data_IF_835392364995
#
_entry.id   IF_835392364995
#
_cell.length_a   1.000
_cell.length_b   1.000
_cell.length_c   1.000
_cell.angle_alpha   90.00
_cell.angle_beta   90.00
_cell.angle_gamma   90.00
#
_symmetry.space_group_name_H-M   'P 1'
#
loop_
_entity.id
_entity.type
_entity.pdbx_description
1 polymer ?
#
# COMPACT_ATOMS: atom_id res chain seq x y z
N UNK A 1 -3.32 55.90 49.21
CA UNK A 1 -2.23 55.12 48.97
C UNK A 1 -1.63 55.00 48.04
N UNK A 2 -0.54 55.20 48.15
CA UNK A 2 0.61 55.06 47.42
C UNK A 2 0.69 55.63 46.01
N UNK A 3 1.61 56.24 45.54
CA UNK A 3 2.14 57.08 44.12
C UNK A 3 3.02 55.82 43.24
N UNK A 4 2.87 55.75 41.59
CA UNK A 4 3.87 55.90 40.88
C UNK A 4 3.66 56.39 40.05
N UNK A 5 3.48 57.44 39.44
CA UNK A 5 4.78 57.80 38.31
C UNK A 5 5.44 57.05 37.26
N UNK A 6 5.04 57.68 35.88
CA UNK A 6 6.01 57.82 34.87
C UNK A 6 7.02 57.30 34.26
N UNK A 7 7.14 56.36 33.27
CA UNK A 7 8.29 56.70 32.23
C UNK A 7 8.50 55.87 30.94
N UNK A 8 8.30 56.14 29.91
CA UNK A 8 9.24 56.98 29.19
C UNK A 8 9.37 55.42 28.48
N UNK A 9 9.31 55.84 26.66
CA UNK A 9 9.75 55.21 25.56
C UNK A 9 11.81 54.98 25.66
N UNK A 10 11.83 53.99 25.91
CA UNK A 10 13.54 53.32 25.57
C UNK A 10 13.30 52.66 24.29
N UNK A 11 14.13 52.97 23.37
CA UNK A 11 14.59 52.09 22.24
C UNK A 11 14.39 50.47 22.26
N UNK A 12 13.71 49.67 21.96
CA UNK A 12 14.00 48.51 21.54
C UNK A 12 14.94 49.03 20.08
N UNK A 13 15.97 49.08 20.57
CA UNK A 13 16.92 48.64 19.36
C UNK A 13 16.49 46.78 18.56
N UNK A 14 15.85 47.28 17.72
CA UNK A 14 15.94 45.80 16.68
C UNK A 14 17.26 45.64 16.74
N UNK A 15 17.95 44.49 17.74
CA UNK A 15 19.19 43.47 17.18
C UNK A 15 17.91 42.90 16.15
N UNK A 16 18.51 42.38 15.23
CA UNK A 16 18.47 41.74 13.85
C UNK A 16 18.93 40.08 14.94
N UNK A 17 18.03 39.63 15.12
CA UNK A 17 18.87 38.01 15.67
C UNK A 17 19.46 37.10 14.51
N UNK A 18 20.21 37.49 13.85
CA UNK A 18 21.00 36.50 13.46
C UNK A 18 21.35 35.31 13.76
N UNK A 19 19.92 34.82 13.35
CA UNK A 19 20.19 33.00 13.84
C UNK A 19 21.06 32.65 12.40
N UNK A 20 21.85 32.42 13.34
CA UNK A 20 23.16 31.05 12.19
C UNK A 20 22.29 29.47 12.29
N UNK A 21 22.01 29.13 11.42
CA UNK A 21 21.29 27.86 10.97
C UNK A 21 22.73 27.32 10.54
N UNK A 22 22.71 25.84 11.52
CA UNK A 22 23.69 25.00 11.02
C UNK A 22 22.79 23.96 11.02
N UNK A 23 23.56 23.06 10.03
CA UNK A 23 23.14 21.81 9.80
C UNK A 23 24.46 20.83 10.25
N UNK A 24 24.37 19.85 10.84
CA UNK A 24 24.90 18.96 11.21
C UNK A 24 24.08 17.77 11.02
N UNK A 25 25.17 16.32 10.36
CA UNK A 25 24.92 15.09 10.34
C UNK A 25 25.49 14.18 11.56
N UNK A 26 24.31 13.57 12.31
CA UNK A 26 24.70 12.88 13.30
C UNK A 26 24.51 11.36 13.15
N UNK A 27 25.31 10.62 13.69
CA UNK A 27 25.04 9.07 13.41
C UNK A 27 23.95 8.52 15.02
N UNK A 28 23.39 7.29 14.69
CA UNK A 28 22.94 7.21 15.61
C UNK A 28 23.16 6.61 16.99
N UNK A 29 24.23 6.63 17.19
CA UNK A 29 24.82 6.70 18.58
C UNK A 29 24.71 8.13 19.25
N UNK A 30 25.47 9.03 18.49
CA UNK A 30 25.40 10.46 18.96
C UNK A 30 24.02 10.97 19.03
N UNK A 31 22.93 10.77 18.24
CA UNK A 31 21.56 11.29 18.38
C UNK A 31 21.26 10.31 20.22
N UNK A 32 21.55 9.32 20.18
CA UNK A 32 21.21 8.74 21.46
C UNK A 32 21.52 9.17 22.84
N UNK A 33 23.06 9.82 22.67
CA UNK A 33 23.82 10.69 23.67
C UNK A 33 22.61 12.17 24.04
N UNK A 34 22.03 13.08 22.75
CA UNK A 34 20.97 13.75 23.12
C UNK A 34 19.54 13.38 23.65
N UNK A 35 19.33 11.91 23.79
CA UNK A 35 18.14 11.48 24.34
C UNK A 35 17.38 12.41 25.76
N UNK A 36 16.82 12.85 25.86
CA UNK A 36 15.80 13.45 26.75
C UNK A 36 16.44 14.94 27.51
N UNK A 37 17.74 15.29 26.62
CA UNK A 37 18.48 16.28 26.42
C UNK A 37 17.81 17.26 25.44
N UNK A 38 17.10 17.32 24.53
CA UNK A 38 16.21 18.04 23.57
C UNK A 38 15.29 18.75 23.79
N UNK A 39 14.97 19.70 22.74
CA UNK A 39 13.17 20.03 22.98
C UNK A 39 12.36 19.05 22.62
N UNK A 40 11.25 19.18 23.05
CA UNK A 40 9.92 17.97 22.66
C UNK A 40 9.93 17.83 20.90
N UNK A 41 10.56 18.96 19.94
CA UNK A 41 10.30 18.62 18.85
C UNK A 41 11.56 17.96 18.30
N UNK A 42 12.86 18.76 18.91
CA UNK A 42 14.16 17.55 18.65
C UNK A 42 14.30 15.67 19.16
N UNK A 43 13.05 16.02 20.23
CA UNK A 43 12.59 14.86 20.89
C UNK A 43 12.22 13.51 20.05
N UNK A 44 11.08 14.56 19.20
CA UNK A 44 10.17 13.43 18.05
C UNK A 44 11.21 13.57 17.25
N UNK A 45 12.06 13.87 16.48
CA UNK A 45 12.96 13.74 15.32
C UNK A 45 13.90 12.51 15.78
N UNK A 46 14.54 12.23 17.30
CA UNK A 46 15.53 11.64 17.79
C UNK A 46 14.52 10.05 17.89
N UNK A 47 13.15 10.24 18.45
CA UNK A 47 12.63 9.08 18.53
C UNK A 47 11.89 7.98 17.60
N UNK A 48 11.72 8.89 16.16
CA UNK A 48 11.78 8.54 15.05
C UNK A 48 13.07 8.07 14.39
N UNK A 49 13.92 8.23 14.57
CA UNK A 49 15.37 7.94 14.08
C UNK A 49 15.99 6.62 14.69
N UNK A 50 15.43 6.04 16.19
CA UNK A 50 15.49 5.20 17.26
C UNK A 50 14.26 4.06 16.66
N UNK A 51 13.45 4.64 16.62
CA UNK A 51 12.29 3.45 15.51
C UNK A 51 12.68 3.09 14.39
N UNK A 52 13.39 3.63 13.18
CA UNK A 52 13.82 3.67 12.61
C UNK A 52 14.94 2.45 12.57
N UNK A 53 15.78 3.04 13.05
CA UNK A 53 17.33 2.24 13.91
C UNK A 53 16.87 0.50 14.30
N UNK A 54 15.36 0.45 14.99
CA UNK A 54 15.00 -0.63 15.57
C UNK A 54 14.71 -1.81 14.32
N UNK A 55 14.51 -1.42 13.01
CA UNK A 55 14.16 -2.68 12.40
C UNK A 55 15.16 -3.40 11.84
N UNK A 56 16.18 -3.09 12.35
CA UNK A 56 17.80 -4.04 12.02
C UNK A 56 18.28 -4.25 10.28
N UNK A 57 17.69 -3.12 9.50
CA UNK A 57 18.56 -2.88 8.20
C UNK A 57 19.43 -1.82 8.02
N UNK A 58 20.47 -2.23 8.90
CA UNK A 58 21.46 -1.33 8.89
C UNK A 58 22.55 -1.63 7.21
N UNK A 59 22.63 -2.11 6.40
CA UNK A 59 23.28 -2.29 5.35
C UNK A 59 22.65 -2.05 4.19
N UNK A 60 21.04 -1.61 4.70
CA UNK A 60 20.40 -1.30 3.89
C UNK A 60 19.01 0.31 4.41
N UNK A 61 19.36 1.04 4.51
CA UNK A 61 18.86 2.09 5.32
C UNK A 61 17.05 2.24 4.83
N UNK A 62 17.24 2.46 3.63
CA UNK A 62 16.22 2.40 2.46
C UNK A 62 15.26 1.80 2.89
N UNK A 63 14.93 0.35 3.49
CA UNK A 63 14.56 -0.55 3.93
C UNK A 63 13.61 0.34 5.52
N UNK A 64 14.26 0.31 6.11
CA UNK A 64 13.77 1.06 8.06
C UNK A 64 13.02 2.12 7.25
N UNK A 65 12.97 3.19 6.49
CA UNK A 65 12.71 4.58 5.66
C UNK A 65 11.13 3.98 5.08
N UNK A 66 11.11 2.58 4.24
CA UNK A 66 10.17 1.96 3.77
C UNK A 66 9.06 1.25 4.80
N UNK A 67 9.25 0.91 5.54
CA UNK A 67 8.83 -0.11 6.69
C UNK A 67 7.93 0.93 7.76
N UNK A 68 8.41 2.12 8.21
CA UNK A 68 8.42 2.86 8.57
C UNK A 68 7.02 3.94 8.06
N UNK A 69 7.48 4.23 6.49
CA UNK A 69 6.75 4.83 6.22
C UNK A 69 5.49 4.03 5.34
N UNK A 70 5.00 2.81 5.92
CA UNK A 70 4.10 1.72 5.51
C UNK A 70 3.08 0.87 6.68
N UNK A 71 4.29 1.42 7.83
CA UNK A 71 3.26 1.92 9.12
C UNK A 71 2.44 2.64 9.41
N UNK A 72 2.94 3.77 9.09
CA UNK A 72 2.37 5.40 8.61
C UNK A 72 1.46 4.99 7.81
N UNK A 73 1.14 4.74 6.79
CA UNK A 73 0.53 4.32 5.73
C UNK A 73 -0.52 3.54 6.03
N UNK A 74 -0.41 2.19 6.66
CA UNK A 74 -1.16 1.31 6.56
C UNK A 74 -0.98 0.21 5.35
N UNK A 75 -0.24 0.96 4.39
CA UNK A 75 0.06 -0.21 3.01
C UNK A 75 1.69 0.17 2.51
N UNK A 76 2.04 -1.23 2.32
CA UNK A 76 3.27 -1.24 1.30
C UNK A 76 2.75 -1.13 -0.09
N UNK A 77 3.32 -0.37 -1.11
CA UNK A 77 2.91 -0.57 -2.05
C UNK A 77 4.28 0.02 -3.11
N UNK A 78 4.41 0.03 -4.67
CA UNK A 78 5.84 0.08 -4.82
C UNK A 78 5.13 0.29 -6.23
N UNK A 79 5.66 0.95 -6.76
CA UNK A 79 6.04 1.28 -8.83
C UNK A 79 7.02 1.96 -9.53
N UNK A 80 6.70 1.30 -10.50
CA UNK A 80 8.12 1.15 -11.16
C UNK A 80 8.54 2.66 -12.40
N UNK A 81 9.38 3.03 -11.88
CA UNK A 81 9.70 4.29 -12.05
C UNK A 81 11.13 4.40 -13.21
N UNK A 82 11.18 5.26 -14.33
CA UNK A 82 12.67 5.77 -14.16
C UNK A 82 13.28 7.11 -13.67
N UNK A 83 14.27 6.19 -13.29
CA UNK A 83 15.49 7.37 -12.33
C UNK A 83 16.02 7.83 -12.65
N UNK A 84 17.25 8.99 -12.44
CA UNK A 84 18.54 9.55 -13.06
C UNK A 84 19.79 8.64 -12.77
N UNK A 85 19.49 8.07 -11.11
CA UNK A 85 20.98 7.75 -10.31
C UNK A 85 20.00 6.53 -8.97
N UNK A 86 21.39 6.10 -8.69
CA UNK A 86 20.97 5.25 -7.73
C UNK A 86 22.06 5.33 -6.93
N UNK A 87 21.35 5.61 -5.88
CA UNK A 87 22.28 5.56 -4.46
C UNK A 87 23.30 4.48 -3.97
N UNK A 88 22.83 3.00 -4.54
CA UNK A 88 23.73 2.05 -3.70
C UNK A 88 24.41 1.38 -5.16
N UNK A 89 24.38 1.77 -6.31
CA UNK A 89 25.29 1.48 -7.50
C UNK A 89 25.89 2.77 -7.80
N UNK A 90 26.40 2.49 -9.06
CA UNK A 90 27.54 3.18 -10.07
C UNK A 90 26.95 4.35 -10.97
N UNK A 91 25.29 3.81 -11.01
CA UNK A 91 24.09 4.72 -12.43
C UNK A 91 24.48 5.88 -11.58
N UNK A 92 24.85 6.80 -12.15
CA UNK A 92 24.91 8.33 -11.81
C UNK A 92 23.98 9.27 -12.91
N UNK A 93 23.61 10.74 -12.75
CA UNK A 93 22.62 11.62 -13.67
C UNK A 93 23.94 11.69 -14.67
N UNK A 94 23.39 11.53 -15.78
CA UNK A 94 24.24 11.59 -17.10
C UNK A 94 22.99 12.62 -18.32
N UNK A 95 23.76 12.43 -19.53
CA UNK A 95 22.83 12.96 -20.43
C UNK A 95 23.36 12.10 -21.82
N UNK A 96 22.52 12.06 -22.93
CA UNK A 96 22.91 11.46 -24.41
C UNK A 96 23.81 12.54 -24.80
N UNK A 97 24.90 12.14 -25.60
CA UNK A 97 25.39 13.32 -26.37
C UNK A 97 25.82 13.73 -27.51
N UNK A 98 25.55 14.49 -28.30
CA UNK A 98 25.03 15.20 -29.53
C UNK A 98 26.06 13.91 -30.77
N UNK A 99 25.01 13.67 -31.74
CA UNK A 99 25.47 12.55 -32.28
C UNK A 99 26.07 13.07 -33.56
N UNK A 100 25.85 14.17 -34.11
CA UNK A 100 26.31 15.26 -34.84
C UNK A 100 26.62 16.66 -34.44
N UNK A 101 27.40 16.94 -34.78
CA UNK A 101 27.69 18.60 -34.95
C UNK A 101 26.44 19.42 -35.41
N UNK A 102 26.49 20.71 -34.33
CA UNK A 102 25.27 21.45 -35.48
C UNK A 102 26.00 23.17 -35.20
N UNK A 103 24.37 23.99 -35.24
CA UNK A 103 24.79 25.63 -35.26
C UNK A 103 25.44 25.95 -33.56
N UNK A 104 24.85 25.11 -32.56
CA UNK A 104 25.22 25.51 -31.46
C UNK A 104 25.95 24.49 -30.25
N UNK A 105 26.21 23.30 -31.14
CA UNK A 105 26.18 22.25 -30.19
C UNK A 105 27.16 21.69 -30.90
N UNK A 106 28.78 20.75 -30.40
CA UNK A 106 29.48 19.87 -31.41
C UNK A 106 29.36 18.55 -31.12
N UNK A 107 29.69 17.66 -31.83
CA UNK A 107 29.64 15.86 -31.79
C UNK A 107 30.29 15.70 -30.35
N UNK A 108 29.63 14.65 -29.50
CA UNK A 108 29.94 14.37 -28.49
C UNK A 108 30.04 15.79 -26.82
N UNK A 109 28.95 16.69 -27.30
CA UNK A 109 28.96 17.59 -26.13
C UNK A 109 27.57 17.04 -25.29
N UNK A 110 27.77 17.08 -24.64
CA UNK A 110 26.04 16.66 -23.55
C UNK A 110 25.21 17.39 -23.84
N UNK A 111 23.96 16.86 -24.20
CA UNK A 111 22.32 17.40 -24.52
C UNK A 111 21.53 17.04 -23.39
N UNK A 112 21.88 18.42 -22.78
CA UNK A 112 21.39 18.33 -21.49
C UNK A 112 19.70 18.35 -21.54
N UNK A 113 19.34 18.54 -22.40
CA UNK A 113 17.69 18.03 -22.65
C UNK A 113 17.25 16.57 -23.26
N UNK A 114 18.09 16.14 -23.05
CA UNK A 114 18.18 14.32 -23.25
C UNK A 114 19.08 13.93 -22.18
N UNK A 115 18.35 13.67 -20.78
CA UNK A 115 18.99 12.64 -19.53
C UNK A 115 18.83 11.87 -19.91
N UNK A 116 19.73 10.54 -19.13
CA UNK A 116 19.81 9.21 -19.57
C UNK A 116 19.11 9.05 -18.18
N UNK A 117 18.11 7.69 -18.25
CA UNK A 117 16.93 7.35 -17.39
C UNK A 117 17.22 6.09 -17.46
N UNK A 118 17.51 5.64 -16.45
CA UNK A 118 17.36 3.80 -15.87
C UNK A 118 16.08 3.34 -15.23
N UNK A 119 15.54 2.04 -15.12
CA UNK A 119 14.97 1.72 -14.49
C UNK A 119 15.11 1.46 -12.89
N UNK A 120 13.80 1.69 -12.36
CA UNK A 120 14.18 1.83 -11.47
C UNK A 120 12.60 1.90 -11.01
N UNK A 121 12.36 1.91 -9.16
CA UNK A 121 11.73 1.34 -8.10
C UNK A 121 11.18 2.59 -7.68
N UNK A 122 10.27 3.10 -6.98
CA UNK A 122 9.47 3.98 -5.73
C UNK A 122 8.37 3.53 -4.77
N UNK A 123 8.91 3.17 -4.09
CA UNK A 123 8.45 2.25 -2.41
C UNK A 123 7.10 3.92 -2.00
N UNK A 124 6.14 3.42 -1.78
CA UNK A 124 4.90 4.23 -0.96
C UNK A 124 4.85 5.48 -1.44
N UNK A 125 4.85 5.72 -2.99
CA UNK A 125 5.02 6.46 -3.76
C UNK A 125 3.59 7.67 -3.50
N UNK A 126 4.00 8.90 -2.68
CA UNK A 126 2.76 9.96 -2.87
C UNK A 126 1.75 10.49 -3.46
N UNK A 127 1.26 11.38 -3.52
CA UNK A 127 0.24 12.09 -4.32
C UNK A 127 1.51 13.03 -5.76
N UNK A 128 2.86 13.46 -5.32
CA UNK A 128 2.95 14.07 -5.69
C UNK A 128 4.43 13.65 -6.24
N UNK A 129 4.50 13.41 -7.72
CA UNK A 129 5.41 12.73 -8.40
C UNK A 129 6.45 13.37 -8.86
N UNK A 130 7.58 13.09 -8.54
CA UNK A 130 9.15 13.63 -9.24
C UNK A 130 9.28 12.95 -10.31
N UNK A 131 9.68 13.52 -11.64
CA UNK A 131 9.96 12.78 -12.28
C UNK A 131 11.61 12.12 -12.57
N UNK A 132 12.26 11.57 -12.98
CA UNK A 132 13.81 10.56 -12.59
C UNK A 132 14.67 11.03 -11.17
N UNK A 133 13.23 10.77 -10.22
CA UNK A 133 13.41 10.58 -8.72
C UNK A 133 13.20 9.21 -8.31
N UNK A 134 13.86 8.05 -7.96
CA UNK A 134 12.98 6.75 -7.09
C UNK A 134 13.98 6.06 -6.22
N UNK A 135 13.71 5.09 -5.52
CA UNK A 135 14.40 4.91 -4.14
C UNK A 135 15.69 4.09 -4.67
N UNK A 136 15.80 3.28 -5.26
CA UNK A 136 16.93 2.18 -6.00
C UNK A 136 16.69 2.17 -7.77
N UNK A 137 17.61 1.65 -8.09
CA UNK A 137 17.43 0.87 -9.71
C UNK A 137 16.99 -0.42 -9.59
N UNK A 138 16.23 -1.22 -10.39
CA UNK A 138 15.54 -2.10 -10.29
C UNK A 138 16.66 -3.29 -10.37
N UNK A 139 18.53 -3.44 -10.60
CA UNK A 139 19.01 -4.18 -10.53
C UNK A 139 19.20 -4.37 -9.16
N UNK A 140 19.73 -3.20 -8.10
CA UNK A 140 20.27 -3.22 -7.26
C UNK A 140 18.57 -3.99 -6.21
N UNK A 141 17.37 -3.50 -6.33
CA UNK A 141 16.24 -3.99 -5.98
C UNK A 141 15.95 -5.29 -5.77
N UNK A 142 16.54 -5.93 -7.01
CA UNK A 142 16.65 -7.84 -7.17
C UNK A 142 17.87 -8.41 -6.59
N UNK A 143 19.37 -7.85 -6.85
CA UNK A 143 20.31 -8.31 -6.23
C UNK A 143 20.29 -8.15 -4.67
N UNK A 144 20.11 -7.32 -3.72
CA UNK A 144 19.70 -7.19 -2.51
C UNK A 144 18.44 -7.73 -2.03
N UNK A 145 17.55 -8.25 -2.79
CA UNK A 145 16.28 -8.94 -2.67
C UNK A 145 15.51 -7.90 -1.57
N UNK A 146 15.44 -7.16 -2.21
CA UNK A 146 14.78 -5.47 -1.39
C UNK A 146 13.30 -6.01 -1.05
N UNK A 147 12.21 -6.63 -2.01
CA UNK A 147 10.59 -6.70 -2.07
C UNK A 147 10.93 -8.01 -0.78
N UNK A 148 11.62 -8.97 -0.88
CA UNK A 148 11.56 -10.01 -0.25
C UNK A 148 11.70 -9.71 0.96
N UNK A 149 13.35 -9.22 1.70
CA UNK A 149 13.30 -8.59 3.04
C UNK A 149 11.92 -7.93 3.55
N UNK A 150 11.56 -7.00 2.83
CA UNK A 150 10.63 -6.05 3.65
C UNK A 150 9.21 -7.07 3.45
N UNK A 151 8.91 -7.99 2.76
CA UNK A 151 8.13 -8.63 2.67
C UNK A 151 8.05 -9.68 4.01
N UNK A 152 8.95 -10.51 4.20
CA UNK A 152 9.36 -11.21 5.20
C UNK A 152 9.30 -10.63 6.40
N UNK A 153 9.86 -9.46 6.63
CA UNK A 153 10.26 -8.61 8.19
C UNK A 153 8.75 -8.36 8.51
N UNK A 154 7.90 -7.81 7.41
CA UNK A 154 6.45 -7.17 7.54
C UNK A 154 5.76 -8.54 8.27
N UNK A 155 5.83 -9.36 7.61
CA UNK A 155 5.00 -11.17 8.01
C UNK A 155 5.60 -12.06 9.64
N UNK A 156 6.95 -11.83 9.66
CA UNK A 156 7.69 -12.24 10.33
C UNK A 156 7.04 -11.61 12.30
N UNK A 157 7.16 -10.57 12.15
CA UNK A 157 7.10 -9.15 12.80
C UNK A 157 5.64 -8.91 13.06
N UNK A 158 4.77 -9.87 12.35
CA UNK A 158 3.00 -9.43 12.54
C UNK A 158 2.54 -8.12 12.03
N UNK A 159 3.56 -7.47 11.54
CA UNK A 159 2.77 -6.04 11.36
C UNK A 159 2.10 -5.38 10.32
N UNK A 160 0.81 -4.76 11.01
CA UNK A 160 -0.30 -4.38 10.41
C UNK A 160 -0.10 -3.55 9.37
N UNK A 161 0.20 -4.20 8.48
CA UNK A 161 0.51 -3.32 7.17
C UNK A 161 -0.02 -4.38 5.75
N UNK A 162 -0.78 -3.37 4.71
CA UNK A 162 -1.42 -4.38 3.71
C UNK A 162 -0.24 -4.54 2.61
N UNK A 163 0.19 -5.21 2.04
CA UNK A 163 0.93 -5.38 1.63
C UNK A 163 0.31 -5.74 -0.56
N UNK A 164 0.88 -4.57 -0.60
CA UNK A 164 -0.27 -4.18 -2.45
C UNK A 164 0.52 -5.33 -3.44
N UNK A 165 -0.39 -5.62 -4.53
CA UNK A 165 0.52 -6.48 -5.49
C UNK A 165 1.55 -7.11 -5.85
N UNK A 166 1.86 -8.50 -4.65
CA UNK A 166 2.83 -8.70 -4.60
C UNK A 166 2.82 -10.41 -4.97
N UNK A 167 3.37 -11.55 -5.49
CA UNK A 167 3.65 -12.80 -6.06
C UNK A 167 3.96 -13.90 -5.49
N UNK A 168 4.35 -13.05 -3.92
CA UNK A 168 5.95 -13.70 -3.17
C UNK A 168 5.25 -14.31 -1.89
N UNK A 169 4.54 -13.48 -0.97
CA UNK A 169 3.48 -13.78 0.44
C UNK A 169 2.47 -13.22 0.11
N UNK A 170 1.60 -13.88 0.66
CA UNK A 170 -0.17 -13.10 0.92
C UNK A 170 0.17 -12.41 2.46
N UNK A 171 -0.18 -10.41 2.66
CA UNK A 171 -0.13 -10.32 3.26
C UNK A 171 -1.55 -11.00 4.59
N UNK A 172 -1.10 -10.52 5.90
CA UNK A 172 -2.45 -11.30 6.66
C UNK A 172 -3.29 -10.16 7.24
N UNK A 173 -2.83 -9.26 6.72
CA UNK A 173 -3.54 -7.60 6.88
C UNK A 173 -4.16 -7.21 5.97
N UNK A 174 -5.29 -6.34 5.18
CA UNK A 174 -6.12 -5.80 4.41
C UNK A 174 -6.01 -4.17 5.50
N UNK A 175 -5.95 -3.43 4.97
CA UNK A 175 -6.36 -2.11 5.36
C UNK A 175 -7.82 -1.65 5.29
N UNK A 176 -7.95 -0.88 6.04
CA UNK A 176 -9.74 -0.72 6.00
C UNK A 176 -9.96 0.50 6.42
N UNK A 177 -9.91 1.41 5.74
CA UNK A 177 -10.34 2.83 5.60
C UNK A 177 -11.57 3.55 6.17
N UNK A 178 -11.33 4.52 7.28
CA UNK A 178 -11.95 4.99 8.23
C UNK A 178 -12.98 5.88 7.93
N UNK A 179 -14.33 5.78 7.44
CA UNK A 179 -15.19 7.01 7.24
C UNK A 179 -15.78 7.86 7.76
N UNK A 180 -16.66 9.09 7.95
CA UNK A 180 -17.69 9.89 8.59
C UNK A 180 -18.55 9.45 7.99
N UNK A 181 -19.83 9.14 8.75
CA UNK A 181 -21.46 9.41 8.12
C UNK A 181 -21.70 10.92 7.42
N UNK A 182 -21.86 11.31 6.60
CA UNK A 182 -22.82 12.59 6.35
C UNK A 182 -23.64 13.11 7.17
N UNK A 183 -24.60 12.18 7.67
CA UNK A 183 -25.97 12.22 8.09
C UNK A 183 -25.81 12.32 9.51
N UNK A 184 -24.89 11.48 10.05
CA UNK A 184 -24.97 10.58 11.75
C UNK A 184 -23.56 10.82 11.92
N UNK A 185 -22.93 11.51 11.27
CA UNK A 185 -21.59 11.81 11.52
C UNK A 185 -20.98 10.66 12.59
N UNK A 186 -20.73 9.27 12.13
CA UNK A 186 -20.30 8.39 13.14
C UNK A 186 -18.85 8.01 12.14
N UNK A 187 -17.96 7.48 12.33
CA UNK A 187 -16.85 6.90 12.51
C UNK A 187 -17.38 5.78 11.82
N UNK A 188 -17.05 5.16 10.27
CA UNK A 188 -17.59 3.73 9.76
C UNK A 188 -16.25 2.80 9.36
N UNK A 189 -16.13 1.74 9.43
CA UNK A 189 -15.39 1.24 8.54
C UNK A 189 -15.37 0.66 7.25
N UNK A 190 -14.91 0.72 5.96
CA UNK A 190 -15.26 0.97 4.68
C UNK A 190 -15.69 -0.52 4.64
N UNK A 191 -15.38 -1.15 4.87
CA UNK A 191 -15.64 -3.14 5.24
C UNK A 191 -17.14 -3.25 5.75
N UNK A 192 -17.68 -2.61 6.68
CA UNK A 192 -18.87 -2.25 7.12
C UNK A 192 -20.05 -1.90 6.36
N UNK A 193 -19.63 -0.95 5.47
CA UNK A 193 -20.58 -0.11 4.68
C UNK A 193 -21.48 -1.25 3.36
N UNK A 194 -22.42 -0.71 3.09
CA UNK A 194 -23.18 -1.08 1.92
C UNK A 194 -22.40 -0.98 0.91
N UNK A 195 -21.94 -1.70 -0.58
CA UNK A 195 -21.45 -0.97 -1.55
C UNK A 195 -22.69 -0.73 -2.56
N UNK A 196 -22.47 0.01 -3.58
CA UNK A 196 -23.80 0.07 -4.95
C UNK A 196 -22.58 -0.22 -5.58
N UNK A 197 -23.37 -0.02 -6.92
CA UNK A 197 -22.67 -0.51 -8.18
C UNK A 197 -22.42 1.18 -8.87
N UNK A 198 -20.93 1.47 -8.94
CA UNK A 198 -20.68 2.81 -9.92
C UNK A 198 -21.75 2.79 -11.53
N UNK A 199 -21.91 4.30 -11.92
CA UNK A 199 -22.94 4.32 -12.77
C UNK A 199 -22.47 3.97 -14.35
N UNK A 200 -20.98 4.03 -14.10
CA UNK A 200 -20.04 4.48 -15.07
C UNK A 200 -19.28 2.74 -14.85
N UNK A 201 -18.93 1.76 -15.68
CA UNK A 201 -18.49 0.71 -15.81
C UNK A 201 -18.60 -0.66 -14.60
N UNK A 202 -17.88 -1.44 -14.08
CA UNK A 202 -17.88 -2.62 -13.40
C UNK A 202 -17.52 -2.80 -12.27
N UNK A 203 -17.72 -1.40 -11.35
CA UNK A 203 -16.97 -0.66 -10.27
C UNK A 203 -18.02 -1.01 -9.26
N UNK A 204 -17.98 -0.86 -7.88
CA UNK A 204 -18.03 -0.91 -6.89
C UNK A 204 -18.32 0.03 -5.98
N UNK A 205 -18.59 1.13 -4.87
CA UNK A 205 -18.42 1.88 -4.14
C UNK A 205 -18.64 1.73 -2.59
N UNK A 206 -18.11 2.24 -1.95
CA UNK A 206 -18.70 2.02 -0.51
C UNK A 206 -20.00 3.31 -0.41
N UNK A 207 -21.37 3.12 -0.26
CA UNK A 207 -22.20 4.17 -0.36
C UNK A 207 -22.88 4.19 0.87
N UNK A 208 -23.54 3.11 1.78
CA UNK A 208 -24.46 3.05 2.88
C UNK A 208 -23.53 3.12 4.38
N UNK A 209 -24.27 3.87 5.21
CA UNK A 209 -23.98 4.13 6.13
C UNK A 209 -24.51 2.58 7.12
N UNK A 210 -23.89 2.11 7.68
CA UNK A 210 -24.50 0.63 8.85
C UNK A 210 -25.43 1.33 9.81
N UNK A 211 -24.98 2.07 10.54
CA UNK A 211 -26.15 2.79 11.55
C UNK A 211 -27.28 3.45 11.36
N UNK A 212 -26.92 4.62 10.19
CA UNK A 212 -28.41 5.17 9.72
C UNK A 212 -28.96 4.88 8.67
N UNK A 213 -28.23 4.39 7.66
CA UNK A 213 -29.08 3.80 6.67
C UNK A 213 -28.75 4.70 5.70
N UNK A 214 -28.51 5.97 5.47
CA UNK A 214 -27.72 6.63 4.97
C UNK A 214 -27.01 6.18 4.00
N UNK A 215 -27.42 6.58 2.35
CA UNK A 215 -26.31 5.98 1.22
C UNK A 215 -26.09 7.35 0.20
N UNK A 216 -24.69 7.29 -0.14
CA UNK A 216 -23.98 8.21 -0.52
C UNK A 216 -24.13 8.50 -2.09
N UNK A 217 -24.64 9.80 -2.43
CA UNK A 217 -24.60 9.87 -4.29
C UNK A 217 -24.06 10.69 -4.08
N UNK A 218 -23.74 9.88 -5.86
CA UNK A 218 -22.14 10.36 -6.47
C UNK A 218 -22.45 12.20 -6.48
N UNK A 219 -23.74 12.40 -6.96
CA UNK A 219 -23.53 14.11 -7.22
C UNK A 219 -24.35 14.52 -6.08
N UNK A 220 -24.17 14.24 -4.87
CA UNK A 220 -24.64 14.81 -3.62
C UNK A 220 -24.00 14.63 -2.35
N UNK A 221 -24.59 14.08 -1.34
CA UNK A 221 -24.08 13.95 -0.31
C UNK A 221 -22.73 13.01 -0.15
N UNK A 222 -22.09 12.54 0.17
CA UNK A 222 -20.77 11.84 0.45
C UNK A 222 -20.25 11.71 1.69
N UNK A 223 -20.14 10.25 2.27
CA UNK A 223 -19.67 9.80 3.33
C UNK A 223 -17.90 10.34 3.13
N UNK A 224 -17.60 11.19 4.46
CA UNK A 224 -15.98 11.97 4.53
C UNK A 224 -15.27 11.07 4.18
N UNK A 225 -13.92 11.02 3.42
CA UNK A 225 -12.70 9.83 3.41
C UNK A 225 -11.85 10.43 4.48
N UNK A 226 -11.09 9.38 5.39
CA UNK A 226 -10.27 10.34 6.62
C UNK A 226 -8.90 9.60 6.15
N UNK A 227 -7.99 9.84 7.12
CA UNK A 227 -6.79 10.15 6.88
C UNK A 227 -6.58 8.81 7.74
N UNK A 228 -7.52 8.16 8.33
CA UNK A 228 -7.38 7.08 9.71
C UNK A 228 -8.11 5.41 9.08
N UNK A 229 -7.34 4.90 9.60
CA UNK A 229 -7.84 3.39 9.04
C UNK A 229 -7.65 2.29 10.03
N UNK A 230 -8.37 1.13 9.98
CA UNK A 230 -8.51 0.26 10.74
C UNK A 230 -7.81 -1.01 9.84
N UNK A 231 -7.51 -1.98 10.20
CA UNK A 231 -7.28 -3.45 9.72
C UNK A 231 -8.32 -4.37 9.74
N UNK A 232 -8.75 -5.29 8.87
CA UNK A 232 -9.15 -6.42 9.17
C UNK A 232 -8.02 -7.39 8.60
N UNK A 233 -8.30 -8.88 8.65
CA UNK A 233 -7.64 -10.17 8.40
C UNK A 233 -7.92 -10.59 7.10
N UNK A 234 -6.98 -10.35 5.85
CA UNK A 234 -7.10 -11.09 4.64
C UNK A 234 -8.17 -12.44 5.25
N UNK A 235 -9.19 -12.18 4.22
CA UNK A 235 -10.11 -13.38 4.15
C UNK A 235 -9.46 -14.90 3.15
N UNK A 236 -8.30 -14.50 2.56
CA UNK A 236 -7.68 -15.69 2.02
C UNK A 236 -6.78 -16.43 3.28
N UNK A 237 -6.68 -16.14 4.14
CA UNK A 237 -5.85 -17.10 5.66
C UNK A 237 -6.75 -17.40 5.96
N UNK A 238 -7.97 -17.34 6.10
CA UNK A 238 -9.64 -18.36 6.53
C UNK A 238 -9.30 -19.84 5.79
N UNK A 239 -9.42 -20.85 7.05
CA UNK A 239 -9.01 -22.42 6.66
C UNK A 239 -9.95 -22.75 5.38
N UNK A 240 -11.14 -22.52 5.56
CA UNK A 240 -11.51 -22.98 4.44
C UNK A 240 -11.24 -22.71 2.75
N UNK A 241 -10.65 -21.30 2.51
CA UNK A 241 -9.77 -20.44 1.70
C UNK A 241 -8.67 -21.19 1.29
N UNK A 242 -7.98 -21.84 2.19
CA UNK A 242 -6.73 -22.19 1.62
C UNK A 242 -6.93 -23.58 1.62
N UNK A 243 -7.97 -24.60 2.05
CA UNK A 243 -8.11 -25.85 1.37
C UNK A 243 -8.61 -25.70 0.16
N UNK A 244 -9.55 -24.76 -0.42
CA UNK A 244 -10.04 -24.67 -1.78
C UNK A 244 -9.08 -24.31 -2.37
N UNK A 245 -7.63 -23.70 -2.02
CA UNK A 245 -6.38 -23.21 -2.44
C UNK A 245 -5.84 -24.44 -3.02
N UNK A 246 -5.50 -25.04 -2.32
CA UNK A 246 -4.64 -25.89 -1.99
C UNK A 246 -5.21 -27.12 -2.92
N UNK A 247 -7.02 -27.14 -2.85
CA UNK A 247 -7.19 -28.43 -3.61
C UNK A 247 -7.26 -28.33 -5.23
N UNK A 248 -6.84 -26.54 -5.61
CA UNK A 248 -6.98 -25.98 -7.04
C UNK A 248 -5.94 -26.29 -7.02
N UNK A 249 -4.55 -25.62 -6.37
CA UNK A 249 -3.37 -26.12 -7.37
C UNK A 249 -3.22 -27.67 -7.41
N UNK A 250 -3.28 -28.58 -7.21
CA UNK A 250 -3.15 -29.99 -6.92
C UNK A 250 -4.07 -30.32 -7.62
N UNK A 251 -5.63 -30.31 -8.06
CA UNK A 251 -6.44 -30.29 -9.98
C UNK A 251 -5.57 -29.63 -10.61
N UNK A 252 -4.55 -28.28 -10.78
CA UNK A 252 -4.05 -27.51 -12.05
C UNK A 252 -2.63 -28.18 -12.03
N UNK A 253 -2.43 -29.34 -11.32
CA UNK A 253 -0.67 -29.69 -11.32
C UNK A 253 -0.59 -30.56 -12.76
N UNK A 254 -1.31 -31.16 -13.17
CA UNK A 254 -1.20 -31.85 -14.35
C UNK A 254 -2.17 -31.31 -15.56
N UNK A 255 -2.94 -30.19 -15.82
CA UNK A 255 -3.96 -29.72 -16.32
C UNK A 255 -2.99 -28.45 -17.03
N UNK A 256 -3.60 -28.69 -18.45
CA UNK A 256 -3.22 -27.73 -19.85
C UNK A 256 -4.25 -26.32 -19.55
N UNK A 257 -3.31 -25.59 -19.65
CA UNK A 257 -4.29 -23.93 -19.02
C UNK A 257 -5.03 -23.55 -19.63
N UNK A 258 -5.86 -24.18 -20.45
CA UNK A 258 -7.61 -24.02 -20.90
C UNK A 258 -8.10 -24.87 -19.31
N UNK A 259 -7.99 -26.45 -19.13
CA UNK A 259 -8.59 -27.17 -18.34
C UNK A 259 -8.26 -26.91 -17.00
N UNK A 260 -7.92 -25.61 -16.33
CA UNK A 260 -7.49 -25.08 -15.12
C UNK A 260 -8.85 -24.32 -14.44
N UNK A 261 -9.12 -24.62 -13.13
CA UNK A 261 -9.48 -23.71 -12.45
C UNK A 261 -8.54 -22.87 -11.68
N UNK A 262 -9.55 -21.72 -11.13
CA UNK A 262 -8.62 -20.50 -10.48
C UNK A 262 -9.69 -19.94 -9.39
N UNK A 263 -9.55 -19.32 -8.21
CA UNK A 263 -9.64 -18.59 -7.43
C UNK A 263 -9.87 -17.19 -7.59
N UNK A 264 -11.16 -16.85 -7.56
CA UNK A 264 -10.95 -14.99 -7.85
C UNK A 264 -11.65 -14.34 -6.61
N UNK A 265 -11.26 -13.85 -5.92
CA UNK A 265 -12.10 -13.34 -5.07
C UNK A 265 -13.10 -12.19 -5.53
N UNK A 266 -14.12 -11.72 -4.99
CA UNK A 266 -15.18 -10.52 -5.82
C UNK A 266 -14.75 -9.53 -5.26
N UNK A 267 -14.85 -8.52 -6.32
CA UNK A 267 -14.70 -7.02 -6.90
C UNK A 267 -15.61 -6.28 -5.07
N UNK A 268 -16.85 -6.93 -5.12
CA UNK A 268 -17.94 -6.23 -4.24
C UNK A 268 -17.49 -6.42 -3.15
N UNK A 269 -17.27 -7.48 -2.70
CA UNK A 269 -17.17 -7.82 -1.11
C UNK A 269 -16.00 -8.62 -1.05
N UNK A 270 -14.53 -8.34 -0.35
CA UNK A 270 -13.98 -9.05 0.07
C UNK A 270 -13.70 -10.36 0.36
N UNK A 271 -14.98 -10.77 0.84
CA UNK A 271 -15.30 -12.01 1.53
C UNK A 271 -16.20 -13.07 1.15
N UNK A 272 -16.10 -12.79 -0.42
CA UNK A 272 -16.63 -13.44 -1.59
C UNK A 272 -15.45 -13.58 -2.31
N UNK A 273 -15.53 -15.43 -2.30
CA UNK A 273 -14.78 -16.03 -3.63
C UNK A 273 -15.49 -17.02 -4.80
N UNK A 274 -14.99 -16.72 -5.54
CA UNK A 274 -15.53 -17.62 -6.77
C UNK A 274 -14.49 -18.56 -7.32
N UNK A 275 -14.75 -19.46 -7.66
CA UNK A 275 -13.99 -20.87 -8.19
C UNK A 275 -14.31 -20.80 -9.85
N UNK A 276 -13.65 -20.27 -10.68
CA UNK A 276 -13.75 -19.98 -12.21
C UNK A 276 -13.26 -20.62 -12.84
N UNK A 277 -13.81 -21.46 -14.28
CA UNK A 277 -12.92 -22.20 -14.88
C UNK A 277 -12.70 -21.47 -16.49
N UNK A 278 -11.80 -20.88 -17.16
CA UNK A 278 -11.10 -20.40 -18.31
C UNK A 278 -11.99 -21.31 -19.40
N UNK A 279 -12.63 -20.26 -20.27
CA UNK A 279 -13.16 -21.27 -21.44
C UNK A 279 -13.18 -19.97 -22.68
N UNK A 280 -12.32 -20.64 -23.59
CA UNK A 280 -11.53 -20.05 -24.97
C UNK A 280 -12.77 -19.08 -25.82
N UNK A 281 -14.10 -19.56 -25.57
CA UNK A 281 -15.25 -18.83 -26.24
C UNK A 281 -16.06 -17.38 -25.92
N UNK A 282 -16.51 -17.73 -24.91
CA UNK A 282 -17.52 -16.56 -24.08
C UNK A 282 -17.40 -16.14 -22.45
N UNK A 283 -15.46 -16.31 -21.91
CA UNK A 283 -15.12 -15.97 -20.82
C UNK A 283 -15.16 -17.12 -19.63
N UNK A 284 -15.04 -16.58 -18.62
CA UNK A 284 -15.05 -17.56 -17.33
C UNK A 284 -16.48 -18.37 -16.56
N UNK A 285 -16.55 -19.87 -16.86
CA UNK A 285 -17.49 -20.32 -16.19
C UNK A 285 -17.56 -20.28 -14.93
N UNK A 286 -18.18 -19.93 -14.13
CA UNK A 286 -18.00 -20.01 -12.54
C UNK A 286 -18.75 -21.14 -12.29
N UNK A 287 -18.29 -22.38 -11.40
CA UNK A 287 -18.54 -23.52 -11.10
C UNK A 287 -18.97 -23.44 -9.76
N UNK A 288 -18.50 -22.32 -8.35
CA UNK A 288 -19.16 -22.04 -7.26
C UNK A 288 -19.04 -20.53 -6.79
N UNK A 289 -19.70 -20.11 -6.31
CA UNK A 289 -19.17 -18.70 -5.63
C UNK A 289 -19.70 -18.97 -4.03
N UNK A 290 -19.13 -18.15 -2.91
CA UNK A 290 -19.23 -18.78 -1.38
C UNK A 290 -19.21 -17.01 -1.29
N UNK A 291 -19.11 -17.32 0.01
CA UNK A 291 -18.99 -16.14 0.93
C UNK A 291 -19.17 -16.19 2.48
N UNK A 292 -17.87 -16.25 2.89
CA UNK A 292 -17.59 -16.38 4.54
C UNK A 292 -18.29 -16.15 5.29
N UNK A 293 -18.11 -14.42 5.41
CA UNK A 293 -19.64 -14.14 6.25
C UNK A 293 -20.58 -14.46 6.54
N UNK A 294 -21.27 -14.46 5.24
CA UNK A 294 -22.72 -15.18 5.07
C UNK A 294 -22.92 -17.12 4.99
N UNK A 295 -22.01 -17.58 5.11
CA UNK A 295 -21.62 -19.08 5.32
C UNK A 295 -21.91 -19.40 4.28
N UNK A 296 -22.70 -18.93 3.20
CA UNK A 296 -23.38 -19.38 1.89
C UNK A 296 -22.69 -19.65 0.72
N UNK A 297 -23.35 -20.60 0.02
CA UNK A 297 -22.50 -20.91 -1.87
C UNK A 297 -24.13 -20.95 -2.36
N UNK A 298 -23.35 -20.76 -3.74
CA UNK A 298 -24.49 -20.84 -4.96
C UNK A 298 -23.34 -21.28 -5.69
N UNK A 299 -24.09 -22.54 -6.89
CA UNK A 299 -23.75 -23.44 -7.40
C UNK A 299 -23.51 -22.71 -9.13
N UNK A 300 -22.62 -23.16 -9.63
CA UNK A 300 -22.32 -22.37 -11.18
C UNK A 300 -23.33 -23.48 -11.78
N UNK A 301 -22.65 -23.32 -13.42
CA UNK A 301 -22.99 -24.01 -14.39
C UNK A 301 -22.57 -25.64 -14.44
N UNK A 302 -23.22 -26.55 -14.20
CA UNK A 302 -22.36 -27.82 -14.32
C UNK A 302 -22.05 -28.32 -12.91
N UNK A 303 -23.24 -29.82 -12.53
CA UNK A 303 -22.89 -30.47 -11.57
C UNK A 303 -21.64 -31.27 -12.05
N UNK A 304 -20.01 -31.08 -12.08
CA UNK A 304 -19.03 -32.28 -11.85
C UNK A 304 -18.73 -32.20 -10.90
N UNK A 305 -17.77 -33.04 -10.54
CA UNK A 305 -16.79 -34.28 -9.86
C UNK A 305 -16.42 -32.65 -8.63
N UNK A 306 -15.70 -31.83 -9.85
CA UNK A 306 -15.23 -30.89 -9.19
C UNK A 306 -15.91 -29.91 -8.18
N UNK A 307 -16.71 -29.87 -8.84
CA UNK A 307 -18.42 -28.93 -7.64
C UNK A 307 -18.48 -30.11 -6.68
N UNK A 308 -18.89 -30.96 -6.41
CA UNK A 308 -18.57 -31.55 -5.15
C UNK A 308 -17.64 -31.78 -4.53
N UNK A 309 -16.40 -31.68 -4.97
CA UNK A 309 -15.36 -31.75 -3.99
C UNK A 309 -15.19 -30.15 -3.49
N UNK A 310 -15.36 -29.35 -3.95
CA UNK A 310 -15.24 -27.88 -3.69
C UNK A 310 -16.63 -27.82 -2.39
N UNK A 311 -17.76 -28.34 -2.61
CA UNK A 311 -18.75 -28.36 -2.20
C UNK A 311 -18.82 -28.97 -0.65
N UNK A 312 -17.55 -30.33 -0.82
CA UNK A 312 -17.62 -30.93 0.31
C UNK A 312 -16.76 -30.45 1.56
N UNK A 313 -15.69 -29.64 0.86
CA UNK A 313 -15.18 -28.86 1.86
C UNK A 313 -15.89 -27.34 2.38
N UNK A 314 -17.02 -26.78 1.56
CA UNK A 314 -17.54 -25.82 2.29
C UNK A 314 -18.82 -26.99 2.91
N UNK A 315 -19.20 -27.56 3.30
CA UNK A 315 -19.97 -27.90 4.00
C UNK A 315 -19.54 -28.52 5.53
N UNK A 316 -17.63 -28.88 5.20
CA UNK A 316 -17.59 -29.21 6.66
C UNK A 316 -17.00 -27.91 7.62
N UNK A 317 -17.23 -26.74 7.06
CA UNK A 317 -17.38 -25.53 7.39
C UNK A 317 -18.85 -24.85 7.87
N UNK A 318 -19.82 -25.74 7.46
CA UNK A 318 -21.06 -25.38 8.08
C UNK A 318 -21.84 -24.42 7.13
N UNK A 319 -21.66 -24.22 5.63
CA UNK A 319 -21.94 -23.75 4.61
C UNK A 319 -22.82 -24.46 4.39
N UNK A 320 -23.90 -22.90 3.74
CA UNK A 320 -25.09 -23.89 3.03
C UNK A 320 -25.85 -23.07 2.08
N UNK A 321 -26.25 -24.53 0.85
CA UNK A 321 -26.59 -24.15 -0.26
C UNK A 321 -27.48 -22.66 -0.65
N UNK A 322 -27.47 -21.70 -1.86
CA UNK A 322 -28.47 -20.78 -1.60
C UNK A 322 -29.05 -21.09 -2.64
N UNK A 323 -30.32 -22.00 -3.28
CA UNK A 323 -30.95 -21.81 -4.80
C UNK A 323 -30.92 -20.22 -5.11
N UNK A 324 -30.67 -20.00 -6.78
CA UNK A 324 -30.96 -19.11 -7.08
C UNK A 324 -31.83 -18.44 -7.54
#
# INVERSE_FOLDING_TARGET
>A
MREQTKSKFHHQKGGVSISKKFEIELTINELLQLDGKVSESAQKIIDEAKKESSYGFDDLPIINEIIKQSEKNGKLTWTYKSIRSCGYCDKKPDYKRYPRSGRYHSKGDKNFDKPIYYSGIKFNEGFITISGHGDMCLECCREKKVKERIIDYIIDNDLKIEIMKNDYKLGKYLKDDIRICYSCNTEIQESEMTKEPTMMGDGYYPSGCPKCGAKSSMFGNNHKVTNKFGFINNPQFEEEVRLIKEYIDNYNKDKERDERIYLSQGKNTITSFSVLEEKWSNGNHKIIQFGITSKNYTLGYGKDERTQDIKNILDDFNYKEKEK
#
